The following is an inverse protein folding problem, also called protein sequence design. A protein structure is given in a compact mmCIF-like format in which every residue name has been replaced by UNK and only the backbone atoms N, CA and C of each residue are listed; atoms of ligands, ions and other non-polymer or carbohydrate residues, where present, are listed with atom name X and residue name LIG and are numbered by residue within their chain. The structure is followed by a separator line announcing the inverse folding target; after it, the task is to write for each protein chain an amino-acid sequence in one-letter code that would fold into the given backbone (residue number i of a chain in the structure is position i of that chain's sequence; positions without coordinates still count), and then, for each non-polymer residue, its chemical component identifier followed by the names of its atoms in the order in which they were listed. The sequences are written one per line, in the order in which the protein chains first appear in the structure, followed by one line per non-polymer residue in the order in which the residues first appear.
data_IF_307600598826
#
_entry.id   IF_307600598826
#
_cell.length_a   1.000
_cell.length_b   1.000
_cell.length_c   1.000
_cell.angle_alpha   90.00
_cell.angle_beta   90.00
_cell.angle_gamma   90.00
#
_symmetry.space_group_name_H-M   'P 1'
#
loop_
_entity.id
_entity.type
_entity.pdbx_description
1 polymer ?
#
# COMPACT_ATOMS: atom_id res chain seq x y z
N UNK A 1 32.47 -15.07 8.47
CA UNK A 1 30.96 -15.49 8.19
C UNK A 1 30.56 -14.28 8.16
N UNK A 2 29.34 -13.90 7.28
CA UNK A 2 28.54 -12.83 7.18
C UNK A 2 27.10 -13.34 7.26
N UNK A 3 26.43 -13.15 8.48
CA UNK A 3 25.20 -14.22 9.38
C UNK A 3 24.77 -12.20 8.46
N UNK A 4 23.32 -12.79 7.74
CA UNK A 4 22.05 -11.99 7.58
C UNK A 4 20.90 -12.04 8.46
N UNK A 5 20.83 -11.08 8.80
CA UNK A 5 19.36 -10.68 9.66
C UNK A 5 18.35 -10.34 9.28
N UNK A 6 17.04 -10.86 9.79
CA UNK A 6 16.15 -9.61 9.29
C UNK A 6 16.11 -8.03 9.33
N UNK A 7 16.05 -7.15 8.22
CA UNK A 7 16.18 -5.60 8.73
C UNK A 7 14.89 -4.87 9.50
N UNK A 8 15.32 -4.01 10.13
CA UNK A 8 14.60 -3.31 11.59
C UNK A 8 13.18 -3.12 10.86
N UNK A 9 12.45 -2.91 9.62
CA UNK A 9 11.20 -2.85 9.43
C UNK A 9 10.50 -3.86 9.05
N UNK A 10 11.65 -4.82 9.14
CA UNK A 10 10.86 -6.63 9.38
C UNK A 10 11.16 -7.77 10.23
N UNK A 11 11.10 -6.35 11.70
CA UNK A 11 11.32 -7.68 12.39
C UNK A 11 10.48 -7.95 13.27
N UNK A 12 10.63 -9.31 13.69
CA UNK A 12 9.09 -9.98 14.86
C UNK A 12 8.39 -9.40 15.02
N UNK A 13 8.43 -8.07 15.62
CA UNK A 13 7.78 -6.94 16.13
C UNK A 13 7.00 -6.69 15.82
N UNK A 14 7.02 -6.12 14.23
CA UNK A 14 6.50 -4.89 13.29
C UNK A 14 5.37 -6.33 12.49
N UNK A 15 6.21 -7.72 12.07
CA UNK A 15 5.72 -9.17 11.28
C UNK A 15 4.32 -8.77 12.42
N UNK A 16 4.49 -8.99 13.92
CA UNK A 16 3.28 -9.42 15.13
C UNK A 16 2.38 -8.28 14.86
N UNK A 17 2.78 -7.04 14.61
CA UNK A 17 1.89 -6.17 14.35
C UNK A 17 1.21 -6.27 13.34
N UNK A 18 1.85 -6.09 11.93
CA UNK A 18 0.75 -6.15 11.00
C UNK A 18 -0.22 -7.53 10.92
N UNK A 19 0.64 -8.49 11.74
CA UNK A 19 -0.56 -9.80 11.56
C UNK A 19 -1.71 -9.55 12.76
N UNK A 20 -1.73 -8.38 13.59
CA UNK A 20 -2.99 -8.19 14.73
C UNK A 20 -3.87 -7.11 14.05
N UNK A 21 -3.05 -6.18 13.34
CA UNK A 21 -4.12 -5.29 12.54
C UNK A 21 -3.26 -4.65 11.66
N UNK A 22 -3.28 -4.77 10.51
CA UNK A 22 -2.88 -4.11 9.48
C UNK A 22 -2.93 -2.39 8.91
N UNK A 23 -4.45 -1.83 9.78
CA UNK A 23 -3.91 -0.74 9.53
C UNK A 23 -3.41 0.02 10.31
N UNK A 24 -3.11 -0.35 11.48
CA UNK A 24 -2.61 0.40 13.03
C UNK A 24 -1.27 0.48 12.16
N UNK A 25 -0.21 -0.40 10.88
CA UNK A 25 1.13 0.53 11.07
C UNK A 25 1.48 1.11 10.10
N UNK A 26 1.80 1.97 10.71
CA UNK A 26 2.20 3.68 9.29
C UNK A 26 3.52 2.47 8.88
N UNK A 27 3.50 2.12 7.93
CA UNK A 27 4.18 1.37 6.85
C UNK A 27 5.29 2.50 6.05
N UNK A 28 4.97 3.56 5.92
CA UNK A 28 5.76 4.57 5.66
C UNK A 28 7.01 4.50 6.39
N UNK A 29 6.70 4.98 8.15
CA UNK A 29 7.00 5.00 8.87
C UNK A 29 8.78 3.84 9.01
N UNK A 30 7.56 2.42 8.64
CA UNK A 30 8.90 1.48 8.65
C UNK A 30 9.81 1.46 7.66
N UNK A 31 9.35 1.46 6.58
CA UNK A 31 10.18 1.75 5.43
C UNK A 31 9.15 2.77 4.18
N UNK A 32 9.86 3.54 3.45
CA UNK A 32 9.07 4.36 2.38
C UNK A 32 8.55 3.56 1.52
N UNK A 33 9.39 2.19 0.80
CA UNK A 33 9.29 1.11 -0.02
C UNK A 33 9.27 -0.05 0.74
N UNK A 34 8.35 -0.34 1.65
CA UNK A 34 8.26 -1.43 2.32
C UNK A 34 7.66 -2.50 1.96
N UNK A 35 6.73 -2.94 0.70
CA UNK A 35 6.87 -4.08 0.11
C UNK A 35 7.92 -4.59 -0.65
N UNK A 36 8.75 -3.42 -1.50
CA UNK A 36 9.51 -3.55 -2.53
C UNK A 36 11.22 -4.33 -1.58
N UNK A 37 11.19 -3.96 -0.37
CA UNK A 37 12.21 -4.32 0.69
C UNK A 37 11.87 -6.02 1.03
N UNK A 38 10.75 -6.04 1.15
CA UNK A 38 10.00 -7.20 1.50
C UNK A 38 10.24 -8.29 0.67
N UNK A 39 9.67 -7.80 -0.68
CA UNK A 39 10.10 -8.39 -1.86
C UNK A 39 11.70 -9.31 -2.29
N UNK A 40 12.66 -7.97 -1.58
CA UNK A 40 14.12 -8.25 -1.61
C UNK A 40 14.92 -9.43 -0.26
N UNK A 41 13.70 -9.04 1.09
CA UNK A 41 13.66 -10.01 1.72
C UNK A 41 13.68 -11.58 1.76
N UNK A 42 12.74 -11.90 1.12
CA UNK A 42 11.91 -12.95 0.76
C UNK A 42 13.14 -13.68 0.08
N UNK A 43 13.21 -12.70 -1.40
CA UNK A 43 14.60 -13.60 -2.06
C UNK A 43 15.64 -14.27 -1.27
N UNK A 44 15.89 -13.95 -0.40
CA UNK A 44 17.08 -14.29 0.81
C UNK A 44 16.73 -15.25 1.64
N UNK A 45 15.43 -15.36 2.66
CA UNK A 45 15.01 -15.56 3.31
C UNK A 45 13.98 -17.08 3.70
N UNK A 46 13.27 -16.94 2.59
CA UNK A 46 12.49 -18.00 1.61
C UNK A 46 11.30 -18.35 2.83
N UNK A 47 11.22 -17.06 3.87
CA UNK A 47 9.98 -17.48 4.78
C UNK A 47 8.59 -17.37 4.78
N UNK A 48 7.49 -18.14 4.43
CA UNK A 48 6.30 -18.64 4.13
C UNK A 48 5.16 -17.79 5.05
N UNK A 49 5.72 -17.64 6.10
CA UNK A 49 4.89 -17.25 7.21
C UNK A 49 5.06 -15.51 6.68
N UNK A 50 5.96 -15.08 6.47
CA UNK A 50 6.17 -13.22 5.99
C UNK A 50 5.43 -13.07 4.65
N UNK A 51 5.62 -14.28 3.87
CA UNK A 51 4.66 -13.64 2.79
C UNK A 51 3.36 -14.00 2.68
N UNK A 52 2.56 -14.70 3.94
CA UNK A 52 1.65 -14.60 4.28
C UNK A 52 0.94 -13.07 4.71
N UNK A 53 1.33 -12.95 5.78
CA UNK A 53 0.97 -11.76 6.83
C UNK A 53 1.60 -10.62 5.44
N UNK A 54 2.74 -10.60 4.80
CA UNK A 54 2.68 -9.36 3.32
C UNK A 54 1.63 -9.29 2.65
N UNK A 55 1.15 -10.80 2.11
CA UNK A 55 0.00 -10.96 1.41
C UNK A 55 -1.57 -10.14 1.98
N UNK A 56 -1.45 -10.60 2.84
CA UNK A 56 -2.75 -9.89 3.64
C UNK A 56 -2.87 -8.89 3.87
N UNK A 57 -1.84 -8.15 4.81
CA UNK A 57 -1.39 -6.97 4.81
C UNK A 57 -1.79 -5.90 3.40
N UNK A 58 -1.62 -6.18 3.02
CA UNK A 58 -1.53 -5.72 1.49
C UNK A 58 -2.91 -5.64 1.25
N UNK A 59 -3.76 -6.73 0.71
CA UNK A 59 -5.26 -6.83 0.58
C UNK A 59 -5.86 -6.21 1.64
N UNK A 60 -5.93 -6.33 2.50
CA UNK A 60 -6.73 -5.20 3.79
C UNK A 60 -6.37 -3.80 3.30
N UNK A 61 -5.27 -3.20 3.09
CA UNK A 61 -4.99 -1.97 3.35
C UNK A 61 -5.73 -1.57 1.53
N UNK A 62 -5.31 -2.50 0.71
CA UNK A 62 -5.76 -2.25 -0.84
C UNK A 62 -7.47 -2.01 -0.55
N UNK A 63 -8.28 -2.79 -0.08
CA UNK A 63 -10.12 -2.08 -0.06
C UNK A 63 -10.02 -0.53 0.75
N UNK A 64 -8.84 -0.65 1.37
CA UNK A 64 -9.23 0.42 1.97
C UNK A 64 -8.52 1.74 1.38
N UNK A 65 -7.43 1.41 0.86
CA UNK A 65 -6.71 2.33 -0.30
C UNK A 65 -7.74 2.81 -1.63
N UNK A 66 -8.37 1.96 -2.09
CA UNK A 66 -9.67 2.13 -3.09
C UNK A 66 -11.07 2.74 -2.69
N UNK A 67 -11.23 3.15 -1.32
CA UNK A 67 -12.48 3.94 -0.51
C UNK A 67 -11.98 5.46 -0.74
N UNK A 68 -10.93 5.06 -0.11
CA UNK A 68 -10.26 6.98 -0.03
C UNK A 68 -9.97 7.30 -1.99
N UNK A 69 -9.48 6.45 -2.72
CA UNK A 69 -9.53 6.60 -3.84
C UNK A 69 -10.47 7.28 -4.56
N UNK A 70 -11.47 6.51 -4.42
CA UNK A 70 -12.73 6.94 -5.04
C UNK A 70 -13.55 8.45 -4.49
N UNK A 71 -13.40 8.22 -3.33
CA UNK A 71 -13.70 9.48 -2.18
C UNK A 71 -13.18 10.79 -2.29
N UNK A 72 -13.57 11.43 -3.13
CA UNK A 72 -12.81 12.51 -3.00
C UNK A 72 -12.93 13.70 -1.63
N UNK A 73 -14.01 13.96 -1.00
CA UNK A 73 -14.51 14.73 -0.37
C UNK A 73 -13.58 13.72 1.60
N UNK A 74 -13.55 12.80 1.35
CA UNK A 74 -12.50 11.84 2.33
C UNK A 74 -10.98 12.35 2.55
N UNK A 75 -10.28 12.59 1.17
CA UNK A 75 -9.31 13.24 1.55
C UNK A 75 -8.70 14.72 1.48
N UNK A 76 -10.05 15.55 2.22
CA UNK A 76 -9.28 16.83 2.91
C UNK A 76 -9.00 17.18 3.93
N UNK A 77 -9.88 16.21 4.95
CA UNK A 77 -9.61 15.89 6.73
C UNK A 77 -8.41 15.27 6.93
N UNK A 78 -9.42 13.85 6.74
CA UNK A 78 -8.24 12.66 6.91
C UNK A 78 -7.07 12.04 6.20
N UNK A 79 -7.87 12.76 4.44
CA UNK A 79 -6.59 12.10 3.45
C UNK A 79 -4.97 12.32 3.78
N UNK A 80 -4.84 13.71 4.74
CA UNK A 80 -3.64 13.79 4.36
C UNK A 80 -2.52 12.93 5.07
N UNK A 81 -3.06 12.65 5.94
CA UNK A 81 -2.57 11.97 7.25
C UNK A 81 -2.13 10.30 6.58
N UNK A 82 -3.55 9.99 6.13
CA UNK A 82 -3.59 8.80 5.46
C UNK A 82 -2.70 7.95 4.27
N UNK A 83 -2.51 9.31 3.30
CA UNK A 83 -1.40 9.48 2.49
C UNK A 83 -0.30 9.60 2.60
N UNK A 84 0.16 10.09 4.01
CA UNK A 84 1.41 10.05 4.88
C UNK A 84 2.09 8.51 4.82
N UNK A 85 1.19 7.56 5.66
CA UNK A 85 1.40 6.82 6.31
C UNK A 85 1.44 5.85 5.06
N UNK A 86 1.28 5.82 3.56
CA UNK A 86 1.32 4.69 2.64
C UNK A 86 2.46 5.05 2.01
N UNK A 87 3.11 3.64 1.94
CA UNK A 87 4.43 2.94 1.20
C UNK A 87 4.04 3.52 -0.32
N UNK A 88 5.64 3.83 -1.02
CA UNK A 88 5.42 3.88 -2.41
C UNK A 88 4.34 3.28 -3.36
N UNK A 89 4.09 1.51 -3.02
CA UNK A 89 3.02 1.03 -3.87
C UNK A 89 1.97 1.21 -3.84
N UNK A 90 1.49 1.19 -2.20
CA UNK A 90 0.32 1.71 -1.89
C UNK A 90 0.17 3.37 -2.90
N UNK A 91 0.94 4.06 -2.54
CA UNK A 91 0.33 5.56 -2.95
C UNK A 91 0.34 5.57 -4.60
N UNK A 92 0.79 4.55 -5.44
CA UNK A 92 0.59 4.34 -6.79
C UNK A 92 -0.85 3.44 -7.05
N UNK A 93 -0.62 2.68 -6.25
CA UNK A 93 -2.28 2.03 -5.99
C UNK A 93 -3.27 3.41 -5.95
N UNK A 94 -3.41 4.25 -4.94
CA UNK A 94 -3.99 5.39 -5.05
C UNK A 94 -4.05 6.46 -5.39
N UNK A 95 -3.05 6.57 -6.68
CA UNK A 95 -2.93 7.54 -7.72
C UNK A 95 -3.62 6.82 -8.95
N UNK A 96 -3.80 5.55 -9.04
CA UNK A 96 -4.09 4.58 -10.26
C UNK A 96 -5.65 4.93 -9.72
N UNK A 97 -6.18 4.65 -8.48
CA UNK A 97 -7.86 4.86 -8.25
C UNK A 97 -8.14 6.30 -8.54
N UNK A 98 -7.37 7.07 -7.69
CA UNK A 98 -8.22 8.20 -7.91
C UNK A 98 -8.23 8.72 -8.81
N UNK A 99 -7.40 8.55 -10.38
CA UNK A 99 -8.03 9.14 -11.81
C UNK A 99 -8.35 8.47 -12.95
N UNK A 100 -8.67 7.17 -12.52
CA UNK A 100 -9.72 5.85 -13.16
C UNK A 100 -11.34 7.37 -13.04
N UNK A 101 -11.53 7.59 -12.25
CA UNK A 101 -13.15 8.05 -12.53
C UNK A 101 -12.58 9.37 -13.52
N UNK A 102 -12.04 10.47 -13.79
CA UNK A 102 -11.24 11.21 -14.52
C UNK A 102 -11.06 10.79 -16.10
N UNK A 103 -10.33 10.31 -16.12
CA UNK A 103 -9.86 9.41 -17.01
C UNK A 103 -11.48 9.12 -18.50
N UNK A 104 -12.37 7.89 -17.14
CA UNK A 104 -13.77 7.07 -17.82
C UNK A 104 -14.34 8.45 -18.55
N UNK A 105 -14.73 9.70 -17.50
CA UNK A 105 -15.21 10.43 -17.50
C UNK A 105 -15.08 11.86 -18.84
N UNK A 106 -13.81 11.92 -18.97
CA UNK A 106 -13.11 12.86 -19.92
C UNK A 106 -12.95 11.38 -21.03
N UNK A 107 -12.99 10.58 -21.30
CA UNK A 107 -13.17 9.33 -22.19
C UNK A 107 -14.65 9.52 -22.89
N UNK A 108 -15.73 9.29 -21.66
CA UNK A 108 -17.44 9.62 -22.15
C UNK A 108 -17.73 10.58 -22.93
N UNK A 109 -17.03 11.87 -22.46
CA UNK A 109 -17.21 12.99 -22.75
C UNK A 109 -16.52 13.41 -24.12
N UNK A 110 -15.62 12.95 -24.30
CA UNK A 110 -14.98 12.38 -26.12
C UNK A 110 -16.02 12.11 -26.93
N UNK A 111 -16.36 11.08 -26.61
CA UNK A 111 -17.47 10.17 -27.27
C UNK A 111 -18.29 10.85 -27.91
N UNK A 112 -18.93 11.78 -26.73
CA UNK A 112 -20.41 12.61 -27.32
C UNK A 112 -19.90 13.68 -27.69
N UNK A 113 -18.82 14.08 -28.32
CA UNK A 113 -18.74 14.99 -29.39
C UNK A 113 -17.99 14.69 -30.55
N UNK A 114 -17.84 13.03 -30.52
CA UNK A 114 -17.45 12.75 -31.54
C UNK A 114 -18.58 11.87 -32.57
N UNK A 115 -19.84 12.19 -32.00
CA UNK A 115 -21.39 11.56 -32.88
C UNK A 115 -22.45 12.69 -32.80
#
# INVERSE_FOLDING_TARGET
MVTIDFPAPMEQRVMNALKADPNSVDLRAQAPHFYALGAHVLDLFEDENVIDILTETFRSRAARIADHGHNAQGALTDGADFLRGLDETERQLFRSAHDRPKDVKAWSQNLKRTT
#
